data_IF_189666710724
#
_entry.id   IF_189666710724
#
_cell.length_a   1.000
_cell.length_b   1.000
_cell.length_c   1.000
_cell.angle_alpha   90.00
_cell.angle_beta   90.00
_cell.angle_gamma   90.00
#
_symmetry.space_group_name_H-M   'P 1'
#
loop_
_entity.id
_entity.type
_entity.pdbx_description
1 polymer ?
#
# COMPACT_ATOMS: atom_id res chain seq x y z
N UNK A 1 12.96 5.69 6.19
CA UNK A 1 11.99 6.46 6.13
C UNK A 1 11.42 7.57 6.54
N UNK A 2 11.80 8.74 5.86
CA UNK A 2 11.17 10.05 5.98
C UNK A 2 10.09 10.52 5.49
N UNK A 3 9.00 10.82 5.80
CA UNK A 3 7.58 11.53 5.26
C UNK A 3 7.48 13.19 5.10
N UNK A 4 7.22 13.26 3.98
CA UNK A 4 6.48 14.86 3.57
C UNK A 4 5.26 14.42 4.10
N UNK A 5 4.28 15.07 3.14
CA UNK A 5 3.02 15.23 4.03
C UNK A 5 2.04 14.24 3.05
N UNK A 6 1.18 13.93 4.03
CA UNK A 6 -0.38 13.00 3.45
C UNK A 6 -1.16 13.64 3.64
N UNK A 7 -2.36 13.62 2.20
CA UNK A 7 -3.00 13.90 1.56
C UNK A 7 -4.73 12.91 1.72
N UNK A 8 -5.85 13.68 1.96
CA UNK A 8 -7.04 12.74 1.20
C UNK A 8 -6.67 12.97 -0.23
N UNK A 9 -7.59 11.92 -0.63
CA UNK A 9 -7.74 12.04 -2.27
C UNK A 9 -9.03 11.28 -2.73
N UNK A 10 -10.11 11.83 -3.31
CA UNK A 10 -11.29 11.55 -4.10
C UNK A 10 -11.46 11.27 -5.34
N UNK A 11 -10.61 10.74 -6.48
CA UNK A 11 -10.73 10.96 -7.88
C UNK A 11 -11.55 9.97 -8.51
N UNK A 12 -11.87 10.65 -10.03
CA UNK A 12 -13.64 10.23 -10.13
C UNK A 12 -13.21 8.52 -10.65
N UNK A 13 -11.69 8.05 -10.56
CA UNK A 13 -11.50 6.54 -10.98
C UNK A 13 -11.43 5.88 -9.60
N UNK A 14 -12.87 5.07 -9.46
CA UNK A 14 -13.00 4.59 -8.16
C UNK A 14 -11.78 3.87 -8.14
N UNK A 15 -10.91 2.76 -8.66
CA UNK A 15 -9.89 2.09 -8.15
C UNK A 15 -9.12 2.38 -7.92
N UNK A 16 -8.29 4.14 -7.72
CA UNK A 16 -7.41 4.76 -7.02
C UNK A 16 -7.73 5.10 -5.62
N UNK A 17 -7.06 3.92 -4.70
CA UNK A 17 -7.24 3.91 -3.89
C UNK A 17 -6.05 4.63 -3.24
N UNK A 18 -4.69 4.49 -3.44
CA UNK A 18 -3.40 5.09 -3.00
C UNK A 18 -2.29 5.64 -4.21
N UNK A 19 -2.23 6.61 -3.79
CA UNK A 19 -1.02 7.19 -4.45
C UNK A 19 0.30 7.36 -3.81
N UNK A 20 1.58 6.63 -4.10
CA UNK A 20 2.76 8.09 -3.53
C UNK A 20 3.93 8.30 -4.45
N UNK A 21 4.07 9.81 -4.49
CA UNK A 21 4.50 10.61 -4.87
C UNK A 21 6.04 11.04 -4.55
N UNK A 22 6.92 10.81 -5.24
CA UNK A 22 8.19 10.88 -5.07
C UNK A 22 8.78 10.32 -4.16
N UNK A 23 8.71 9.26 -3.48
CA UNK A 23 9.03 8.28 -2.82
C UNK A 23 8.90 9.14 -1.21
N UNK A 24 7.68 9.44 -0.98
CA UNK A 24 7.09 9.57 0.50
C UNK A 24 7.03 10.90 0.58
N UNK A 25 7.65 11.90 -0.53
CA UNK A 25 7.21 13.22 -0.77
C UNK A 25 5.86 13.66 -0.41
N UNK A 26 5.12 12.99 -1.31
CA UNK A 26 3.53 13.13 -0.71
C UNK A 26 2.60 11.77 -0.83
N UNK A 27 2.49 11.41 0.19
CA UNK A 27 1.16 10.40 0.18
C UNK A 27 -0.38 10.67 0.08
N UNK A 28 -1.03 10.10 -0.69
CA UNK A 28 -2.18 10.25 -1.05
C UNK A 28 -3.12 8.98 -0.57
N UNK A 29 -4.12 9.10 0.28
CA UNK A 29 -5.33 7.91 0.69
C UNK A 29 -6.62 8.37 -0.12
N UNK A 30 -7.63 7.28 -0.44
CA UNK A 30 -8.99 7.28 -0.73
C UNK A 30 -9.28 7.09 0.62
N UNK A 31 -10.03 8.36 1.56
CA UNK A 31 -10.70 7.73 2.45
C UNK A 31 -12.02 7.55 2.08
N UNK A 32 -12.71 7.68 0.91
CA UNK A 32 -14.55 7.23 0.89
C UNK A 32 -14.64 6.71 0.04
N UNK A 33 -15.43 5.54 0.18
CA UNK A 33 -15.96 4.66 -1.15
C UNK A 33 -16.61 5.77 -2.08
N UNK A 34 -16.69 5.12 -3.47
CA UNK A 34 -17.95 5.84 -4.54
C UNK A 34 -18.62 6.37 -4.51
N UNK A 35 -19.26 6.44 -3.29
CA UNK A 35 -20.63 6.96 -2.87
C UNK A 35 -20.44 7.92 -1.66
N UNK A 36 -19.57 8.61 -1.42
CA UNK A 36 -18.97 8.82 -0.29
C UNK A 36 -19.38 8.70 1.31
N UNK A 37 -19.31 7.22 1.34
CA UNK A 37 -19.14 6.91 2.36
C UNK A 37 -17.39 6.82 3.26
N UNK A 38 -17.33 7.28 4.22
CA UNK A 38 -15.90 6.53 4.73
C UNK A 38 -15.31 5.31 4.73
N UNK A 39 -14.73 5.07 4.25
CA UNK A 39 -13.65 3.55 4.14
C UNK A 39 -13.60 2.68 5.71
N UNK A 40 -13.74 1.68 6.28
CA UNK A 40 -13.30 0.83 7.34
C UNK A 40 -12.07 1.46 7.48
N UNK A 41 -11.37 1.34 8.79
CA UNK A 41 -10.44 1.80 9.07
C UNK A 41 -9.30 0.78 8.98
N UNK A 42 -9.46 -0.24 9.01
CA UNK A 42 -8.48 -1.39 8.77
C UNK A 42 -8.25 -1.49 7.02
N UNK A 43 -9.08 -1.11 6.36
CA UNK A 43 -8.68 -0.91 4.48
C UNK A 43 -8.00 0.49 4.18
N UNK A 44 -8.20 1.13 5.19
CA UNK A 44 -7.07 2.55 5.50
C UNK A 44 -6.20 2.22 5.91
N UNK A 45 -5.79 1.58 6.50
CA UNK A 45 -4.24 1.30 7.56
C UNK A 45 -3.49 0.68 6.36
N UNK A 46 -4.40 -0.44 5.76
CA UNK A 46 -4.16 -1.25 4.63
C UNK A 46 -3.33 -0.54 3.41
N UNK A 47 -4.03 0.35 2.95
CA UNK A 47 -3.93 1.26 1.68
C UNK A 47 -2.84 2.11 2.05
N UNK A 48 -2.37 2.90 3.56
CA UNK A 48 -1.53 3.01 4.06
C UNK A 48 0.00 2.30 3.57
N UNK A 49 -0.17 0.90 4.45
CA UNK A 49 1.48 0.34 4.74
C UNK A 49 1.42 0.14 3.08
N UNK A 50 0.57 -0.08 2.39
CA UNK A 50 1.08 -0.09 1.07
C UNK A 50 1.47 0.98 0.35
N UNK A 51 1.15 2.31 0.46
CA UNK A 51 2.08 3.39 -0.01
C UNK A 51 3.07 3.60 0.43
N UNK A 52 3.19 3.21 2.05
CA UNK A 52 4.70 3.09 2.64
C UNK A 52 6.10 2.06 2.11
N UNK A 53 4.91 1.25 1.65
CA UNK A 53 6.72 0.23 0.84
C UNK A 53 6.80 0.68 -0.09
N UNK A 54 6.10 1.73 -0.62
CA UNK A 54 6.34 1.98 -2.24
C UNK A 54 7.66 2.87 -2.03
N UNK A 55 7.77 3.92 -1.12
CA UNK A 55 8.80 4.75 -0.48
C UNK A 55 10.17 4.08 -0.82
N UNK A 56 9.97 2.97 -0.51
CA UNK A 56 11.45 1.99 -0.58
C UNK A 56 11.54 1.27 -1.66
N UNK A 57 10.45 0.85 -2.52
CA UNK A 57 10.09 0.11 -3.40
C UNK A 57 8.99 0.57 -4.09
N UNK A 58 9.41 1.00 -5.20
CA UNK A 58 8.70 1.83 -7.06
C UNK A 58 7.22 1.22 -7.16
N UNK A 59 7.87 -0.82 -7.22
CA UNK A 59 7.12 -1.43 -8.07
C UNK A 59 6.95 -2.53 -7.47
N UNK A 60 5.66 -3.25 -7.54
CA UNK A 60 5.57 -4.64 -6.63
C UNK A 60 6.09 -6.16 -6.87
N UNK A 61 7.59 -6.06 -6.83
CA UNK A 61 8.63 -6.61 -6.96
C UNK A 61 8.68 -7.96 -5.46
N UNK A 62 9.28 -8.63 -5.05
CA UNK A 62 9.16 -9.65 -4.19
C UNK A 62 9.63 -8.51 -2.98
N UNK A 63 10.69 -7.54 -2.95
CA UNK A 63 11.03 -6.54 -2.10
C UNK A 63 10.02 -5.90 -1.29
N UNK A 64 9.14 -4.90 -2.20
CA UNK A 64 8.19 -4.32 -1.83
C UNK A 64 7.23 -5.24 -1.23
N UNK A 65 6.62 -6.65 -1.77
CA UNK A 65 6.09 -7.80 -0.61
C UNK A 65 6.34 -7.92 0.59
N UNK A 66 7.38 -7.80 0.90
CA UNK A 66 7.93 -8.37 1.93
C UNK A 66 7.95 -7.64 2.80
N UNK A 67 8.40 -6.00 2.54
CA UNK A 67 8.29 -4.73 3.18
C UNK A 67 6.80 -4.30 3.74
N UNK A 68 5.69 -4.43 2.59
CA UNK A 68 4.55 -4.68 3.20
C UNK A 68 4.00 -5.78 4.35
N UNK A 69 4.04 -6.71 3.87
CA UNK A 69 4.23 -7.80 5.12
C UNK A 69 4.44 -7.66 5.99
N UNK A 70 6.11 -6.91 6.22
CA UNK A 70 6.68 -6.58 7.50
C UNK A 70 5.66 -5.62 8.28
N UNK A 71 5.33 -4.55 7.90
CA UNK A 71 4.62 -3.10 8.10
C UNK A 71 3.81 -3.64 8.66
N UNK A 72 2.67 -4.58 8.07
CA UNK A 72 1.23 -5.26 8.65
C UNK A 72 1.23 -6.22 9.57
N UNK A 73 2.56 -6.77 10.04
CA UNK A 73 2.95 -7.39 11.29
C UNK A 73 3.28 -6.69 12.33
N UNK A 74 4.75 -5.52 11.73
CA UNK A 74 4.65 -4.68 12.81
C UNK A 74 3.36 -3.80 13.42
N UNK A 75 2.37 -3.18 12.51
CA UNK A 75 1.40 -2.33 12.94
C UNK A 75 0.45 -3.11 14.08
N UNK A 76 0.68 -4.67 13.91
CA UNK A 76 -0.27 -5.75 14.32
C UNK A 76 -1.59 -6.15 13.79
N UNK A 77 -1.58 -5.54 11.95
CA UNK A 77 -2.42 -6.37 11.64
C UNK A 77 -2.89 -7.73 11.36
N UNK A 78 -1.64 -8.62 11.57
CA UNK A 78 -1.37 -10.12 11.49
C UNK A 78 -1.25 -10.79 12.93
N UNK A 79 -1.46 -10.08 14.03
CA UNK A 79 -0.81 -10.60 15.37
C UNK A 79 -1.89 -11.45 15.82
N UNK A 80 -3.06 -11.55 14.86
CA UNK A 80 -3.84 -13.35 15.31
C UNK A 80 -3.38 -14.49 15.22
N UNK A 81 -2.40 -14.97 16.57
CA UNK A 81 -1.99 -16.58 15.95
C UNK A 81 -0.40 -16.12 15.64
N UNK A 82 0.67 -16.04 15.93
CA UNK A 82 1.91 -16.68 16.64
C UNK A 82 2.62 -17.56 15.43
N UNK A 83 3.69 -16.99 15.70
CA UNK A 83 5.15 -17.82 14.97
C UNK A 83 5.99 -17.37 13.80
N UNK A 84 6.58 -16.61 13.70
CA UNK A 84 7.87 -15.71 12.62
C UNK A 84 8.33 -17.31 12.06
N UNK A 85 7.58 -17.86 10.59
CA UNK A 85 8.32 -18.50 9.71
C UNK A 85 9.27 -17.39 9.07
N UNK A 86 10.67 -17.56 9.56
CA UNK A 86 11.63 -17.43 8.83
C UNK A 86 11.93 -18.41 7.88
N UNK A 87 12.33 -17.97 6.94
CA UNK A 87 13.07 -18.74 6.15
C UNK A 87 12.01 -19.75 4.57
N UNK A 88 12.44 -18.70 3.58
CA UNK A 88 12.32 -19.16 2.32
C UNK A 88 11.17 -19.49 1.88
N UNK A 89 9.80 -19.81 2.63
CA UNK A 89 8.53 -20.42 1.84
C UNK A 89 7.42 -19.89 1.46
N UNK A 90 7.55 -19.20 -0.30
CA UNK A 90 6.79 -18.45 -0.91
C UNK A 90 5.60 -19.30 -0.77
N UNK A 91 4.07 -18.61 -0.21
CA UNK A 91 3.24 -18.81 -0.70
C UNK A 91 2.68 -17.26 -1.24
N UNK A 92 2.78 -17.66 -2.11
CA UNK A 92 2.19 -16.55 -3.36
C UNK A 92 0.71 -16.33 -3.22
N UNK A 93 -0.55 -15.50 -2.67
CA UNK A 93 -1.77 -15.14 -3.02
C UNK A 93 -1.40 -14.75 -4.69
N UNK A 94 -2.02 -15.13 -5.15
CA UNK A 94 -2.10 -15.25 -6.94
C UNK A 94 -2.72 -14.14 -7.24
N UNK A 95 -2.70 -12.71 -6.37
CA UNK A 95 -3.46 -11.73 -7.29
C UNK A 95 -2.89 -10.35 -7.25
N UNK A 96 -1.69 -9.86 -6.93
CA UNK A 96 -1.28 -8.45 -8.24
C UNK A 96 -0.91 -8.35 -9.25
N UNK A 97 -1.04 -8.64 -10.32
CA UNK A 97 -0.40 -8.23 -11.51
C UNK A 97 -1.16 -6.72 -11.42
N UNK A 98 -0.45 -5.80 -11.56
CA UNK A 98 -1.54 -4.67 -11.69
C UNK A 98 -0.23 -3.90 -12.82
N UNK A 99 -0.58 -3.69 -13.86
CA UNK A 99 0.70 -3.18 -15.20
C UNK A 99 1.25 -1.65 -14.77
N UNK A 100 2.62 -1.68 -14.81
CA UNK A 100 3.16 -0.42 -14.91
C UNK A 100 2.87 0.39 -15.67
N UNK A 101 2.39 1.42 -15.13
CA UNK A 101 2.21 2.49 -15.61
C UNK A 101 2.14 3.57 -14.80
N UNK A 102 4.16 4.18 -14.65
CA UNK A 102 4.01 5.01 -13.60
C UNK A 102 4.71 6.29 -14.52
N UNK A 103 4.69 7.32 -14.97
CA UNK A 103 5.82 8.57 -14.71
C UNK A 103 6.60 8.17 -14.07
N UNK A 104 7.80 8.96 -13.95
CA UNK A 104 8.92 8.70 -13.51
C UNK A 104 9.12 8.89 -11.63
N UNK A 105 7.81 9.64 -11.40
CA UNK A 105 7.42 10.61 -10.22
C UNK A 105 6.18 10.01 -9.46
N UNK A 106 5.15 8.78 -10.24
CA UNK A 106 3.84 8.54 -9.77
C UNK A 106 4.13 7.10 -9.47
N UNK A 107 3.45 6.90 -8.88
CA UNK A 107 3.04 5.17 -8.87
C UNK A 107 1.80 5.31 -7.75
N UNK A 108 0.83 5.04 -9.01
CA UNK A 108 -0.95 4.78 -9.39
C UNK A 108 -1.04 3.39 -9.21
N UNK A 109 -1.79 3.07 -8.20
CA UNK A 109 -2.36 1.58 -8.10
C UNK A 109 -3.47 1.43 -7.80
N UNK A 110 -4.39 0.89 -8.56
CA UNK A 110 -5.76 -0.26 -7.84
C UNK A 110 -5.39 -1.03 -7.46
N UNK A 111 -5.97 -0.81 -6.11
CA UNK A 111 -5.90 -1.95 -4.43
C UNK A 111 -6.76 -3.08 -4.73
#
# INVERSE_FOLDING_TARGET
MELGTLYEVYPDDTNLLGLDYNQGERIFIRLRSAIDEYLPLPQIIDIMLHELAHVEHPNHGPGFVMLWEQLRWEFGYNSGNGNRQDHSGIHISDQLIIPDKTDANTTVCPI
#
